data_IF_785200040079
#
_entry.id   IF_785200040079
#
_cell.length_a   1.000
_cell.length_b   1.000
_cell.length_c   1.000
_cell.angle_alpha   90.00
_cell.angle_beta   90.00
_cell.angle_gamma   90.00
#
_symmetry.space_group_name_H-M   'P 1'
#
loop_
_entity.id
_entity.type
_entity.pdbx_description
1 polymer ?
#
# COMPACT_ATOMS: atom_id res chain seq x y z
N UNK A 1 20.12 15.90 6.89
CA UNK A 1 20.28 15.76 5.61
C UNK A 1 20.91 14.35 4.88
N UNK A 2 19.85 14.18 3.92
CA UNK A 2 20.83 12.66 3.66
C UNK A 2 21.50 13.11 2.52
N UNK A 3 22.71 12.74 2.69
CA UNK A 3 23.46 12.89 1.22
C UNK A 3 23.29 12.03 -0.30
N UNK A 4 22.78 12.76 -1.16
CA UNK A 4 22.22 11.97 -2.36
C UNK A 4 23.35 10.36 -2.42
N UNK A 5 24.40 9.95 -2.48
CA UNK A 5 25.04 8.48 -1.93
C UNK A 5 23.94 7.96 -1.40
N UNK A 6 22.92 8.94 -0.08
CA UNK A 6 23.13 7.34 0.73
C UNK A 6 21.45 6.67 0.37
N UNK A 7 20.43 7.70 -0.35
CA UNK A 7 19.29 6.91 -1.41
C UNK A 7 19.48 6.25 -2.08
N UNK A 8 21.34 6.05 -3.16
CA UNK A 8 21.04 4.98 -3.97
C UNK A 8 21.94 4.03 -3.69
N UNK A 9 22.37 4.03 -2.57
CA UNK A 9 22.90 2.91 -1.47
C UNK A 9 21.99 2.08 -1.46
N UNK A 10 20.65 2.67 -0.60
CA UNK A 10 19.80 2.46 -0.07
C UNK A 10 18.80 1.26 -1.11
N UNK A 11 18.69 2.15 -2.57
CA UNK A 11 17.73 1.63 -3.46
C UNK A 11 18.71 0.40 -4.22
N UNK A 12 20.54 0.41 -4.27
CA UNK A 12 21.06 -0.72 -4.72
C UNK A 12 20.52 -2.11 -4.01
N UNK A 13 21.04 -1.56 -2.24
CA UNK A 13 20.30 -3.09 -1.41
C UNK A 13 19.08 -3.12 -1.24
N UNK A 14 18.60 -2.30 -1.65
CA UNK A 14 16.98 -3.16 -1.54
C UNK A 14 17.00 -3.62 -3.03
N UNK A 15 17.37 -3.51 -4.08
CA UNK A 15 17.24 -3.91 -5.11
C UNK A 15 18.01 -5.52 -5.39
N UNK A 16 19.10 -5.21 -4.69
CA UNK A 16 19.79 -6.80 -4.72
C UNK A 16 19.28 -7.58 -3.76
N UNK A 17 18.45 -7.40 -2.42
CA UNK A 17 17.74 -8.28 -2.06
C UNK A 17 16.84 -8.49 -2.39
N UNK A 18 15.62 -7.83 -3.15
CA UNK A 18 14.48 -8.19 -3.93
C UNK A 18 14.64 -9.37 -5.41
N UNK A 19 15.92 -9.11 -5.97
CA UNK A 19 16.62 -9.73 -7.28
C UNK A 19 16.91 -11.31 -6.23
N UNK A 20 17.87 -11.18 -5.36
CA UNK A 20 17.96 -12.57 -5.03
C UNK A 20 17.52 -13.48 -4.40
N UNK A 21 16.15 -12.62 -3.88
CA UNK A 21 15.26 -13.80 -3.26
C UNK A 21 13.69 -13.57 -4.17
N UNK A 22 14.10 -13.32 -5.81
CA UNK A 22 12.88 -12.95 -6.35
C UNK A 22 12.16 -14.94 -6.34
N UNK A 23 12.34 -15.60 -6.58
CA UNK A 23 11.32 -16.86 -6.22
C UNK A 23 10.73 -16.65 -5.04
N UNK A 24 11.11 -15.76 -4.01
CA UNK A 24 10.29 -16.15 -2.68
C UNK A 24 9.02 -15.16 -2.41
N UNK A 25 8.83 -14.32 -3.44
CA UNK A 25 8.13 -12.97 -3.84
C UNK A 25 6.85 -12.92 -5.11
N UNK A 26 7.22 -12.87 -6.27
CA UNK A 26 7.27 -13.14 -7.12
C UNK A 26 6.69 -14.43 -8.00
N UNK A 27 5.51 -14.60 -7.12
CA UNK A 27 4.62 -16.15 -7.40
C UNK A 27 3.09 -16.06 -6.86
N UNK A 28 2.53 -17.15 -7.41
CA UNK A 28 1.19 -16.74 -7.26
C UNK A 28 0.72 -17.86 -6.33
N UNK A 29 0.51 -18.06 -5.05
CA UNK A 29 0.58 -18.99 -4.00
C UNK A 29 -0.69 -19.62 -4.38
N UNK A 30 -1.93 -19.61 -4.58
CA UNK A 30 -3.05 -20.38 -5.07
C UNK A 30 -2.83 -20.91 -6.42
N UNK A 31 -1.89 -21.31 -7.26
CA UNK A 31 -1.02 -21.82 -8.15
C UNK A 31 -0.25 -22.93 -7.60
N UNK A 32 0.46 -22.82 -6.73
CA UNK A 32 1.56 -24.03 -5.41
C UNK A 32 0.06 -24.84 -5.27
N UNK A 33 0.75 -26.04 -5.89
CA UNK A 33 -0.21 -27.49 -4.81
C UNK A 33 0.94 -27.83 -3.70
N UNK A 34 1.86 -27.32 -4.10
CA UNK A 34 3.44 -27.44 -3.04
C UNK A 34 4.25 -26.30 -2.54
N UNK A 35 4.81 -26.51 -1.16
CA UNK A 35 5.88 -25.48 -1.37
C UNK A 35 6.75 -25.25 -2.57
N UNK A 36 6.62 -24.18 -2.61
CA UNK A 36 7.37 -24.00 -4.57
C UNK A 36 8.34 -23.47 -4.52
N UNK A 37 9.55 -23.98 -3.32
CA UNK A 37 11.19 -23.74 -3.20
C UNK A 37 11.79 -24.68 -3.36
N UNK A 38 12.66 -25.10 -3.73
CA UNK A 38 13.69 -25.78 -3.88
C UNK A 38 14.74 -25.57 -2.81
N UNK A 39 14.11 -25.27 -1.55
CA UNK A 39 15.03 -24.91 0.07
C UNK A 39 14.65 -25.89 1.28
N UNK A 40 15.10 -27.28 1.18
CA UNK A 40 14.62 -28.06 2.45
C UNK A 40 14.94 -27.15 3.54
N UNK A 41 15.67 -27.08 4.15
CA UNK A 41 16.00 -25.72 5.59
C UNK A 41 14.59 -25.00 5.57
N UNK A 42 14.10 -24.28 4.62
CA UNK A 42 13.08 -23.56 4.84
C UNK A 42 11.77 -24.56 4.86
N UNK A 43 11.35 -25.61 4.14
CA UNK A 43 10.37 -26.30 4.27
C UNK A 43 10.26 -26.66 5.61
N UNK A 44 11.77 -27.26 6.10
CA UNK A 44 11.54 -27.98 7.67
C UNK A 44 11.16 -27.33 8.44
N UNK A 45 11.20 -25.86 8.05
CA UNK A 45 11.13 -24.68 8.67
C UNK A 45 9.13 -24.30 8.85
N UNK A 46 9.18 -24.17 8.04
CA UNK A 46 7.36 -23.96 7.91
C UNK A 46 6.50 -25.44 8.32
N UNK A 47 7.00 -26.42 8.04
CA UNK A 47 6.32 -27.47 8.23
C UNK A 47 6.35 -27.68 9.91
N UNK A 48 7.51 -27.01 10.27
CA UNK A 48 7.49 -27.37 12.39
C UNK A 48 7.02 -26.27 13.04
N UNK A 49 6.50 -25.00 12.33
CA UNK A 49 5.74 -24.14 12.76
C UNK A 49 4.08 -25.02 13.10
N UNK A 50 3.62 -24.36 14.09
CA UNK A 50 1.85 -24.55 14.84
C UNK A 50 1.17 -24.03 13.82
N UNK A 51 0.14 -24.22 13.30
CA UNK A 51 -0.81 -23.31 12.53
C UNK A 51 -1.08 -22.46 13.66
N UNK A 52 -1.43 -22.51 14.83
CA UNK A 52 -2.17 -21.26 15.95
C UNK A 52 -1.20 -19.94 15.73
N UNK A 53 0.25 -20.15 15.54
CA UNK A 53 0.98 -19.16 16.01
C UNK A 53 1.30 -18.58 14.19
N UNK A 54 0.63 -19.17 13.35
CA UNK A 54 1.08 -18.37 11.50
C UNK A 54 0.58 -16.73 11.88
N UNK A 55 -0.98 -17.05 11.74
CA UNK A 55 -0.73 -15.66 11.87
C UNK A 55 -0.33 -14.47 12.82
N UNK A 56 0.12 -14.60 13.98
CA UNK A 56 0.94 -13.92 14.58
C UNK A 56 2.20 -13.59 14.59
N UNK A 57 2.76 -14.75 13.91
CA UNK A 57 4.38 -14.47 12.88
C UNK A 57 4.22 -13.46 11.96
N UNK A 58 3.21 -13.81 11.07
CA UNK A 58 2.95 -12.98 9.85
C UNK A 58 2.61 -11.69 10.14
N UNK A 59 2.00 -11.38 11.30
CA UNK A 59 1.53 -9.84 11.45
C UNK A 59 2.60 -8.94 12.28
N UNK A 60 3.92 -9.55 12.69
CA UNK A 60 4.92 -9.37 13.69
C UNK A 60 6.09 -9.06 13.13
N UNK A 61 7.09 -8.14 12.50
CA UNK A 61 8.06 -8.56 11.85
C UNK A 61 9.42 -8.50 13.12
N UNK A 62 9.52 -8.92 14.58
CA UNK A 62 10.18 -8.76 14.92
C UNK A 62 10.17 -10.44 15.17
N UNK A 63 9.22 -11.27 15.15
CA UNK A 63 8.51 -12.77 15.39
C UNK A 63 8.97 -13.19 13.90
N UNK A 64 8.56 -12.66 12.66
CA UNK A 64 9.38 -12.79 11.28
C UNK A 64 10.87 -13.10 11.26
N UNK A 65 11.57 -12.40 11.95
CA UNK A 65 13.05 -12.44 11.99
C UNK A 65 13.39 -13.48 13.48
N UNK A 66 12.71 -13.34 14.43
CA UNK A 66 13.07 -14.49 15.58
C UNK A 66 13.01 -15.35 14.38
N UNK A 67 12.09 -16.69 13.47
CA UNK A 67 11.82 -17.44 13.21
C UNK A 67 12.51 -17.86 11.49
N UNK A 68 12.54 -16.88 10.98
CA UNK A 68 13.42 -16.57 9.38
C UNK A 68 14.61 -16.36 9.25
N UNK A 69 14.46 -15.45 10.22
CA UNK A 69 16.45 -14.57 10.50
C UNK A 69 17.06 -15.40 9.55
N UNK A 70 17.51 -16.33 10.03
CA UNK A 70 18.79 -17.10 9.95
C UNK A 70 18.59 -17.52 8.13
N UNK A 71 17.46 -17.79 7.58
CA UNK A 71 17.37 -17.67 6.66
C UNK A 71 16.95 -17.13 5.29
N UNK A 72 16.68 -15.92 5.87
CA UNK A 72 16.95 -14.61 5.03
C UNK A 72 17.85 -13.05 5.40
N UNK A 73 18.55 -13.87 5.74
CA UNK A 73 20.05 -12.88 6.50
C UNK A 73 20.22 -11.96 5.81
N UNK A 74 20.47 -11.83 4.44
CA UNK A 74 20.40 -10.74 3.82
C UNK A 74 18.97 -9.80 3.84
N UNK A 75 18.04 -10.27 3.82
CA UNK A 75 16.85 -9.39 4.18
C UNK A 75 16.66 -8.74 5.77
N UNK A 76 16.98 -9.33 6.55
CA UNK A 76 16.83 -8.86 7.77
C UNK A 76 17.70 -7.74 8.10
N UNK A 77 19.32 -7.89 7.51
CA UNK A 77 20.44 -7.22 7.53
C UNK A 77 20.14 -6.42 6.66
N UNK A 78 19.01 -5.90 6.24
CA UNK A 78 18.76 -4.84 5.13
C UNK A 78 18.87 -3.36 5.94
N UNK A 79 19.60 -2.56 6.26
CA UNK A 79 19.54 -1.67 7.06
C UNK A 79 18.84 -0.51 6.61
N UNK A 80 17.72 -0.40 7.43
CA UNK A 80 16.58 0.43 7.17
C UNK A 80 16.88 1.63 7.55
N UNK A 81 18.26 2.07 7.54
CA UNK A 81 18.82 3.72 7.38
C UNK A 81 17.93 4.57 7.17
N UNK A 82 17.07 4.60 6.99
CA UNK A 82 15.82 5.60 7.20
C UNK A 82 15.45 6.16 8.38
N UNK A 83 15.85 4.86 9.08
CA UNK A 83 15.43 5.47 11.07
C UNK A 83 17.09 5.74 11.43
N UNK A 84 18.04 6.47 10.84
CA UNK A 84 19.27 6.61 11.90
C UNK A 84 18.51 7.49 13.01
N UNK A 85 18.97 7.18 13.98
CA UNK A 85 18.87 8.39 15.65
C UNK A 85 19.04 10.14 14.91
N UNK A 86 19.85 9.69 13.99
CA UNK A 86 20.36 11.77 13.35
C UNK A 86 19.18 12.35 12.28
N UNK A 87 18.06 11.15 11.74
CA UNK A 87 17.33 11.59 10.60
C UNK A 87 16.01 11.16 11.40
N UNK A 88 15.43 11.54 12.67
CA UNK A 88 14.09 12.03 13.09
C UNK A 88 13.87 12.85 12.27
N UNK A 89 12.57 13.24 11.63
CA UNK A 89 11.73 14.38 11.25
C UNK A 89 11.13 14.82 12.20
N UNK A 90 11.87 16.40 12.36
CA UNK A 90 11.55 17.15 13.57
C UNK A 90 9.87 17.11 13.10
N UNK A 91 9.43 16.63 14.31
CA UNK A 91 7.65 16.89 14.54
C UNK A 91 7.62 18.34 15.43
N UNK A 92 6.70 18.97 14.58
CA UNK A 92 6.25 20.32 15.05
C UNK A 92 4.89 20.17 16.03
N UNK A 93 5.67 20.92 17.29
CA UNK A 93 4.07 20.95 18.11
C UNK A 93 2.74 21.58 17.20
N UNK A 94 1.94 20.75 17.19
CA UNK A 94 0.77 21.10 16.33
C UNK A 94 -0.43 21.93 17.68
N UNK A 95 -1.13 23.02 17.73
CA UNK A 95 -1.81 23.46 18.25
C UNK A 95 -2.87 22.77 18.78
N UNK A 96 -3.34 22.71 19.82
CA UNK A 96 -4.96 21.49 20.65
C UNK A 96 -5.90 21.53 19.47
N UNK A 97 -6.04 20.25 18.78
CA UNK A 97 -7.10 20.42 17.88
C UNK A 97 -8.75 20.68 18.43
N UNK A 98 -9.70 21.64 18.20
CA UNK A 98 -10.74 21.71 18.58
C UNK A 98 -11.76 20.38 18.01
N UNK A 99 -12.56 19.82 19.08
CA UNK A 99 -13.79 18.76 18.62
C UNK A 99 -14.04 18.62 17.49
N UNK A 100 -14.48 19.69 17.06
CA UNK A 100 -15.40 19.84 15.98
C UNK A 100 -14.68 20.14 15.00
N UNK A 101 -13.16 20.43 14.63
CA UNK A 101 -12.52 20.37 13.68
C UNK A 101 -12.04 18.08 13.07
N UNK A 102 -12.63 17.58 14.26
CA UNK A 102 -12.20 16.47 14.13
C UNK A 102 -13.81 15.38 13.51
N UNK A 103 -14.83 15.90 14.39
CA UNK A 103 -16.03 15.44 14.37
C UNK A 103 -16.26 14.79 12.58
N UNK A 104 -16.81 13.35 12.60
CA UNK A 104 -16.44 13.09 11.31
C UNK A 104 -15.84 12.14 11.07
N UNK A 105 -14.48 12.19 11.52
CA UNK A 105 -13.20 11.40 10.95
C UNK A 105 -12.94 10.73 11.85
N UNK A 106 -13.29 9.00 11.65
CA UNK A 106 -12.33 8.13 12.04
C UNK A 106 -10.60 8.24 12.73
N UNK A 107 -10.90 7.40 13.92
CA UNK A 107 -10.12 7.80 14.81
C UNK A 107 -8.30 7.46 14.30
N UNK A 108 -8.33 6.39 13.23
CA UNK A 108 -6.93 5.95 12.56
C UNK A 108 -6.71 7.22 11.71
N UNK A 109 -7.79 7.87 10.63
CA UNK A 109 -8.10 8.84 9.62
C UNK A 109 -6.94 10.13 10.52
N UNK A 110 -7.79 10.65 11.96
CA UNK A 110 -7.48 11.65 12.36
C UNK A 110 -5.86 11.10 13.10
N UNK A 111 -5.49 9.86 13.28
CA UNK A 111 -3.93 9.60 13.98
C UNK A 111 -3.33 9.84 13.33
N UNK A 112 -3.54 9.48 11.64
CA UNK A 112 -2.60 9.90 10.04
C UNK A 112 -2.22 11.22 9.97
N UNK A 113 -3.53 11.82 10.03
CA UNK A 113 -3.81 13.32 9.58
C UNK A 113 -3.19 14.37 10.18
N UNK A 114 -2.80 13.76 11.79
CA UNK A 114 -2.28 14.95 12.91
C UNK A 114 -0.97 14.60 13.02
N UNK A 115 -0.46 12.99 12.69
CA UNK A 115 0.95 13.06 12.53
C UNK A 115 1.73 13.09 11.32
N UNK A 116 0.59 13.38 10.49
CA UNK A 116 1.22 13.48 9.23
C UNK A 116 1.90 15.43 8.73
N UNK A 117 0.40 16.07 9.33
CA UNK A 117 0.57 17.33 9.92
C UNK A 117 1.66 17.68 10.63
N UNK A 118 2.40 17.17 11.55
CA UNK A 118 3.61 17.38 12.54
C UNK A 118 4.87 17.30 11.79
N UNK A 119 4.72 16.62 10.38
CA UNK A 119 5.55 16.64 9.70
C UNK A 119 6.22 18.03 8.58
N UNK A 120 4.98 18.71 8.43
CA UNK A 120 4.58 19.78 7.47
C UNK A 120 5.14 21.03 8.28
N UNK A 121 6.40 21.43 7.71
CA UNK A 121 7.16 22.47 8.45
C UNK A 121 6.35 23.82 8.10
N UNK A 122 6.45 25.00 9.08
CA UNK A 122 5.98 26.34 8.63
C UNK A 122 6.24 26.86 7.15
N UNK A 123 5.57 27.56 6.25
CA UNK A 123 5.85 28.20 5.28
C UNK A 123 4.66 29.17 4.52
N UNK A 124 5.00 30.14 3.86
CA UNK A 124 4.42 31.06 3.52
C UNK A 124 3.89 30.49 2.25
N UNK A 125 4.35 29.39 1.24
CA UNK A 125 3.78 28.81 0.27
C UNK A 125 2.53 28.95 0.08
N UNK A 126 1.45 29.01 -0.77
CA UNK A 126 0.30 28.54 -0.81
C UNK A 126 0.18 26.94 -0.94
N UNK A 127 -0.28 26.44 0.05
CA UNK A 127 -0.67 24.75 0.44
C UNK A 127 -1.54 24.25 -1.18
N UNK A 128 -1.48 23.37 -1.51
CA UNK A 128 -2.59 22.30 -2.16
C UNK A 128 -2.64 21.09 -1.57
N UNK A 129 -3.72 20.99 -1.00
CA UNK A 129 -3.93 18.89 -0.86
C UNK A 129 -4.59 18.45 -1.93
N UNK A 130 -3.11 17.50 -2.53
CA UNK A 130 -3.52 16.74 -3.67
C UNK A 130 -4.71 15.53 -3.05
N UNK A 131 -5.80 15.55 -4.33
CA UNK A 131 -6.92 14.04 -3.73
C UNK A 131 -7.10 14.13 -2.36
N UNK A 132 -8.19 15.29 -2.34
CA UNK A 132 -8.68 15.79 -1.30
C UNK A 132 -9.72 14.96 0.00
N UNK A 133 -10.49 14.08 -0.56
CA UNK A 133 -11.75 13.64 -0.66
C UNK A 133 -12.84 15.16 0.37
N UNK A 134 -12.99 14.90 1.16
CA UNK A 134 -13.48 15.75 2.14
C UNK A 134 -12.55 17.04 2.76
N UNK A 135 -11.48 17.17 2.19
CA UNK A 135 -10.49 17.98 2.76
C UNK A 135 -10.25 17.78 4.05
N UNK A 136 -10.49 16.73 4.93
CA UNK A 136 -9.99 17.05 6.16
C UNK A 136 -8.27 17.34 6.74
N UNK A 137 -7.49 17.14 5.70
CA UNK A 137 -6.43 17.34 5.71
C UNK A 137 -6.29 18.89 5.88
N UNK A 138 -6.35 19.35 4.47
CA UNK A 138 -6.66 20.41 3.96
C UNK A 138 -6.91 21.97 4.99
N UNK A 139 -8.10 21.38 5.60
CA UNK A 139 -8.92 21.81 6.18
C UNK A 139 -8.50 21.89 7.95
N UNK A 140 -7.43 20.80 8.59
CA UNK A 140 -6.49 21.22 9.80
C UNK A 140 -5.25 21.84 9.54
N UNK A 141 -4.79 21.58 8.22
CA UNK A 141 -3.56 22.09 8.12
C UNK A 141 -3.85 23.86 7.84
N UNK A 142 -5.01 24.17 7.19
CA UNK A 142 -5.08 25.38 7.38
C UNK A 142 -5.92 26.42 8.35
N UNK A 143 -6.33 25.43 9.44
CA UNK A 143 -6.48 25.84 10.82
C UNK A 143 -5.05 26.01 12.15
N UNK A 144 -4.46 24.99 11.37
CA UNK A 144 -2.84 24.89 12.42
C UNK A 144 -2.31 26.14 12.27
N UNK A 145 -1.86 26.18 11.01
CA UNK A 145 -0.96 26.95 10.39
C UNK A 145 -1.31 28.46 9.59
N UNK A 146 -3.24 28.64 10.04
CA UNK A 146 -3.35 29.76 9.64
C UNK A 146 -3.22 30.87 8.42
N UNK A 147 -3.55 29.98 7.27
CA UNK A 147 -2.89 29.50 5.97
C UNK A 147 -4.28 29.47 4.62
N UNK A 148 -4.37 29.88 4.19
CA UNK A 148 -5.43 29.12 2.68
C UNK A 148 -4.62 27.90 2.25
N UNK A 149 -5.78 26.73 1.92
CA UNK A 149 -5.50 25.58 1.50
C UNK A 149 -6.25 25.51 0.17
N UNK A 150 -5.81 25.16 -0.95
CA UNK A 150 -6.55 24.67 -1.99
C UNK A 150 -7.00 23.04 -2.38
N UNK A 151 -8.12 22.50 -1.77
CA UNK A 151 -7.98 21.03 -2.19
C UNK A 151 -8.10 20.13 -3.56
N UNK A 152 -7.63 20.13 -3.79
CA UNK A 152 -8.36 19.40 -5.33
C UNK A 152 -8.82 17.68 -4.92
N UNK A 153 -10.21 17.74 -6.14
CA UNK A 153 -10.94 16.75 -5.82
C UNK A 153 -11.39 16.31 -6.87
N UNK A 154 -11.68 15.01 -7.76
CA UNK A 154 -12.61 14.24 -8.39
C UNK A 154 -14.19 14.01 -8.13
N UNK A 155 -14.46 14.15 -7.50
CA UNK A 155 -16.00 13.76 -6.99
C UNK A 155 -16.13 15.20 -6.25
N UNK A 156 -17.68 15.51 -7.10
CA UNK A 156 -18.41 16.52 -6.97
C UNK A 156 -18.79 16.85 -5.49
N UNK A 157 -19.40 15.82 -5.39
CA UNK A 157 -20.35 15.32 -4.32
C UNK A 157 -19.39 15.74 -2.78
N UNK A 158 -17.67 15.54 -3.20
CA UNK A 158 -16.90 15.66 -2.26
C UNK A 158 -16.55 16.82 -2.07
N UNK A 159 -16.53 17.78 -3.02
CA UNK A 159 -16.31 19.40 -2.82
C UNK A 159 -17.50 19.58 -2.32
N UNK A 160 -18.38 19.76 -2.29
CA UNK A 160 -19.70 19.92 -2.29
C UNK A 160 -19.11 19.88 -0.68
N UNK A 161 -19.41 18.79 -0.35
CA UNK A 161 -19.23 18.32 1.62
C UNK A 161 -17.88 18.99 2.34
N UNK A 162 -17.18 19.20 1.85
CA UNK A 162 -15.75 19.91 2.21
C UNK A 162 -15.89 20.87 2.45
N UNK A 163 -16.52 21.89 0.95
CA UNK A 163 -16.70 23.03 0.83
C UNK A 163 -17.83 23.95 1.69
N UNK A 164 -18.79 22.83 2.55
CA UNK A 164 -19.86 23.34 3.32
C UNK A 164 -18.94 23.02 4.60
N UNK A 165 -18.33 22.47 4.97
CA UNK A 165 -17.59 21.99 6.18
C UNK A 165 -16.67 23.35 6.14
N UNK A 166 -15.96 23.66 5.42
CA UNK A 166 -14.93 24.49 5.65
C UNK A 166 -15.38 26.26 5.67
N UNK A 167 -17.05 26.23 5.30
CA UNK A 167 -17.39 27.83 5.38
C UNK A 167 -18.31 27.52 6.59
N UNK A 168 -18.80 26.33 6.97
CA UNK A 168 -19.50 26.52 8.29
C UNK A 168 -18.46 26.64 9.50
N UNK A 169 -16.94 26.98 9.78
CA UNK A 169 -16.45 26.68 10.59
C UNK A 169 -15.22 28.17 10.23
N UNK A 170 -15.66 28.53 9.37
CA UNK A 170 -14.62 30.23 8.62
C UNK A 170 -13.13 29.62 8.71
N UNK A 171 -12.87 28.59 7.86
CA UNK A 171 -11.53 28.18 7.74
C UNK A 171 -11.52 28.16 6.15
N UNK A 172 -9.91 29.04 5.81
CA UNK A 172 -9.66 29.31 4.32
C UNK A 172 -9.03 28.45 3.38
N UNK A 173 -10.22 27.52 3.27
CA UNK A 173 -9.93 26.20 2.68
C UNK A 173 -10.75 26.24 1.22
N UNK A 174 -10.16 26.20 -0.06
CA UNK A 174 -10.78 25.89 -0.97
C UNK A 174 -10.90 24.74 -1.72
N UNK A 175 -11.95 24.56 -3.05
CA UNK A 175 -12.23 23.45 -3.03
C UNK A 175 -11.92 23.52 -4.60
N UNK A 176 -11.36 22.88 -5.47
CA UNK A 176 -11.48 22.73 -6.40
C UNK A 176 -11.73 21.06 -6.92
N UNK A 177 -12.52 20.92 -8.20
CA UNK A 177 -13.50 20.08 -8.93
C UNK A 177 -12.75 19.34 -10.01
N UNK A 178 -11.64 18.73 -9.79
CA UNK A 178 -10.83 18.57 -11.26
C UNK A 178 -9.98 16.89 -11.22
N UNK A 179 -10.01 16.50 -12.45
CA UNK A 179 -9.26 14.77 -12.54
C UNK A 179 -8.08 15.20 -12.45
N UNK A 180 -7.39 15.14 -11.66
CA UNK A 180 -5.64 15.12 -11.50
C UNK A 180 -5.05 14.25 -12.48
N UNK A 181 -5.60 13.38 -13.05
CA UNK A 181 -4.52 12.75 -13.91
C UNK A 181 -4.91 13.11 -15.33
N UNK A 182 -5.66 13.97 -15.62
CA UNK A 182 -5.86 14.84 -16.83
C UNK A 182 -4.87 16.27 -16.83
N UNK A 183 -4.24 17.06 -17.95
CA UNK A 183 -3.66 17.98 -18.67
C UNK A 183 -4.13 19.24 -17.60
N UNK A 184 -5.56 19.21 -17.92
CA UNK A 184 -6.34 20.42 -17.29
C UNK A 184 -6.64 20.30 -15.54
N UNK A 185 -6.75 19.12 -15.27
CA UNK A 185 -7.08 19.00 -13.63
C UNK A 185 -5.46 19.07 -12.66
N UNK A 186 -4.20 18.88 -13.49
CA UNK A 186 -3.12 19.57 -12.65
C UNK A 186 -2.70 20.64 -13.18
N UNK A 187 -3.34 21.64 -13.66
CA UNK A 187 -2.60 22.83 -13.72
C UNK A 187 -2.92 23.78 -13.02
N UNK A 188 -3.46 23.11 -11.58
CA UNK A 188 -3.82 23.95 -10.26
C UNK A 188 -2.29 23.61 -9.66
N UNK A 189 -1.06 23.14 -10.27
CA UNK A 189 0.07 23.11 -9.53
C UNK A 189 0.98 24.55 -10.22
N UNK A 190 1.06 25.27 -9.51
CA UNK A 190 2.21 25.99 -9.66
C UNK A 190 3.78 25.98 -9.43
N UNK A 191 4.64 26.80 -10.15
CA UNK A 191 5.79 27.19 -9.15
C UNK A 191 5.67 27.75 -7.90
N UNK A 192 6.78 27.93 -6.60
CA UNK A 192 6.07 28.45 -5.65
C UNK A 192 5.14 27.83 -4.55
N UNK A 193 4.88 26.63 -4.26
CA UNK A 193 3.90 25.92 -3.96
C UNK A 193 4.78 24.77 -2.84
N UNK A 194 3.36 24.88 -2.06
CA UNK A 194 4.04 23.61 -1.04
C UNK A 194 3.15 22.54 -0.93
N UNK A 195 2.80 21.52 -1.99
CA UNK A 195 2.10 19.93 -2.38
C UNK A 195 2.02 19.43 -1.08
N UNK A 196 1.01 18.84 -0.48
CA UNK A 196 0.63 17.95 0.40
C UNK A 196 -0.44 16.53 -0.19
N UNK A 197 -0.18 15.15 -0.14
CA UNK A 197 -0.84 14.35 -0.31
C UNK A 197 -0.42 12.89 0.66
N UNK A 198 -1.51 12.94 1.34
CA UNK A 198 -1.74 11.79 2.69
C UNK A 198 -2.22 10.40 1.59
N UNK A 199 -3.15 10.37 0.83
CA UNK A 199 -4.59 9.46 0.52
C UNK A 199 -4.18 9.66 -1.38
N UNK A 200 -3.00 9.71 -2.09
CA UNK A 200 -2.94 9.96 -2.97
C UNK A 200 -2.23 8.69 -3.85
N UNK A 201 -3.76 7.90 -4.02
CA UNK A 201 -3.05 6.19 -4.48
C UNK A 201 -2.72 6.08 -5.87
N UNK A 202 -1.76 5.04 -5.92
CA UNK A 202 -1.42 4.46 -6.95
C UNK A 202 -1.04 5.28 -8.02
N UNK A 203 -1.91 5.30 -9.24
CA UNK A 203 -1.67 6.78 -10.37
C UNK A 203 -1.48 7.97 -9.73
N UNK A 204 -2.23 8.10 -8.83
CA UNK A 204 -2.61 9.58 -8.49
C UNK A 204 -1.22 9.81 -7.85
N UNK A 205 -0.49 9.13 -6.96
CA UNK A 205 0.98 10.00 -6.44
C UNK A 205 1.83 9.68 -8.00
N UNK A 206 1.68 9.42 -8.65
CA UNK A 206 2.95 9.32 -9.66
C UNK A 206 2.51 10.28 -10.64
N UNK A 207 1.11 10.43 -10.96
CA UNK A 207 1.18 11.49 -11.95
C UNK A 207 1.39 12.89 -10.99
N UNK A 208 0.87 13.34 -9.44
CA UNK A 208 1.98 14.71 -8.74
C UNK A 208 3.04 14.48 -8.86
N UNK A 209 3.48 13.44 -8.71
CA UNK A 209 5.57 13.83 -8.99
C UNK A 209 5.95 13.98 -10.20
N UNK A 210 5.00 13.67 -11.39
CA UNK A 210 5.58 13.72 -12.64
C UNK A 210 5.30 15.62 -12.78
N UNK A 211 4.14 16.02 -12.94
CA UNK A 211 3.39 17.34 -12.90
C UNK A 211 4.12 18.34 -11.83
N UNK A 212 4.38 18.08 -10.62
CA UNK A 212 4.97 18.91 -9.91
C UNK A 212 6.55 19.63 -10.11
N UNK A 213 7.21 18.42 -10.83
CA UNK A 213 8.77 18.17 -11.54
C UNK A 213 8.44 18.94 -12.57
N UNK A 214 7.41 18.74 -13.65
CA UNK A 214 7.13 19.53 -14.28
C UNK A 214 6.80 21.22 -14.64
N UNK A 215 5.90 21.72 -13.33
CA UNK A 215 5.33 22.42 -13.29
C UNK A 215 6.83 23.14 -11.84
N UNK A 216 7.31 22.93 -11.55
CA UNK A 216 8.77 23.11 -10.71
C UNK A 216 8.28 23.62 -9.67
N UNK A 217 7.03 22.96 -8.45
CA UNK A 217 6.73 22.69 -7.62
C UNK A 217 7.99 23.45 -6.53
N UNK A 218 7.56 23.89 -4.97
CA UNK A 218 8.52 24.03 -4.49
C UNK A 218 8.67 23.46 -3.28
N UNK A 219 8.03 22.76 -2.39
CA UNK A 219 8.18 21.69 -1.41
C UNK A 219 6.83 20.77 -1.86
N UNK A 220 7.39 19.53 -1.64
CA UNK A 220 6.25 18.18 -1.58
C UNK A 220 6.40 17.53 -0.27
N UNK A 221 4.94 17.40 0.04
CA UNK A 221 5.24 16.16 1.29
C UNK A 221 3.77 15.35 0.29
N UNK A 222 4.56 13.53 0.74
CA UNK A 222 3.88 12.75 0.16
C UNK A 222 4.10 11.11 0.69
N UNK A 223 2.90 10.92 0.93
CA UNK A 223 2.89 9.75 1.59
C UNK A 223 2.32 8.19 0.41
N UNK A 224 2.86 8.13 -0.52
CA UNK A 224 2.55 7.16 -1.45
C UNK A 224 1.61 5.56 -0.66
N UNK A 225 0.63 5.40 -1.72
CA UNK A 225 -0.30 3.86 -0.87
C UNK A 225 -0.85 3.16 -2.44
N UNK A 226 -1.00 2.51 -2.11
CA UNK A 226 -2.19 1.46 -2.65
C UNK A 226 -0.95 1.33 -3.95
N UNK A 227 0.13 1.01 -4.18
CA UNK A 227 0.52 1.05 -5.54
C UNK A 227 0.48 0.26 -6.86
N UNK A 228 -0.66 -0.63 -6.49
CA UNK A 228 -1.51 -1.73 -7.12
C UNK A 228 -2.60 -1.02 -8.01
N UNK A 229 -2.43 0.24 -7.51
CA UNK A 229 -3.89 1.49 -8.38
C UNK A 229 -3.22 1.81 -9.56
N UNK A 230 -2.49 1.27 -10.52
CA UNK A 230 -2.18 2.11 -11.96
C UNK A 230 -2.98 1.34 -13.24
N UNK A 231 -2.75 2.46 -14.33
CA UNK A 231 -3.48 1.36 -15.36
C UNK A 231 -2.40 0.50 -16.32
N UNK A 232 -1.15 0.43 -16.18
CA UNK A 232 -0.39 -0.40 -16.93
C UNK A 232 -0.41 -1.72 -15.98
N UNK A 233 -0.60 -2.59 -17.20
CA UNK A 233 0.04 -4.44 -16.43
C UNK A 233 0.98 -4.71 -15.62
N UNK A 234 2.30 -3.34 -15.67
CA UNK A 234 3.42 -3.52 -15.27
C UNK A 234 3.79 -2.13 -14.12
N UNK A 235 4.51 -2.16 -13.32
CA UNK A 235 4.80 -0.82 -12.90
C UNK A 235 6.40 0.06 -13.90
N UNK A 236 5.78 0.84 -14.42
CA UNK A 236 6.84 2.06 -14.81
C UNK A 236 7.44 2.67 -13.81
N UNK A 237 8.99 1.79 -13.27
CA UNK A 237 9.79 2.96 -13.10
C UNK A 237 10.06 4.46 -13.10
N UNK A 238 10.52 5.35 -12.21
CA UNK A 238 10.29 6.80 -12.48
C UNK A 238 11.78 6.78 -12.38
N UNK A 239 12.69 6.25 -11.89
CA UNK A 239 13.95 6.79 -11.65
C UNK A 239 14.95 6.21 -13.36
N UNK A 240 15.76 6.54 -13.29
CA UNK A 240 17.04 6.14 -14.10
C UNK A 240 17.52 4.37 -13.75
N UNK A 241 17.96 4.44 -11.95
CA UNK A 241 18.01 3.23 -11.89
C UNK A 241 16.97 2.26 -11.18
N UNK A 242 16.06 2.80 -10.85
CA UNK A 242 14.82 1.73 -11.09
C UNK A 242 14.63 1.48 -12.49
N UNK A 243 14.82 1.72 -13.66
CA UNK A 243 14.62 1.59 -15.09
C UNK A 243 15.57 0.53 -15.46
N UNK A 244 17.34 0.83 -14.65
CA UNK A 244 17.51 -0.48 -14.95
C UNK A 244 18.04 -1.39 -14.12
N UNK A 245 17.27 -1.40 -12.64
CA UNK A 245 17.19 -2.30 -12.18
C UNK A 245 16.21 -3.68 -12.28
N UNK A 246 15.03 -3.13 -13.12
CA UNK A 246 14.07 -3.77 -13.52
C UNK A 246 13.55 -5.12 -13.00
N UNK A 247 13.00 -5.01 -11.98
CA UNK A 247 12.02 -6.14 -10.87
C UNK A 247 10.80 -6.69 -11.94
N UNK A 248 10.03 -5.59 -13.38
CA UNK A 248 9.22 -6.38 -13.83
C UNK A 248 7.85 -6.59 -12.74
N UNK A 249 7.66 -5.39 -11.91
CA UNK A 249 6.91 -5.99 -10.61
C UNK A 249 5.36 -5.47 -11.68
N UNK A 250 4.23 -6.83 -11.53
CA UNK A 250 3.24 -6.74 -12.10
C UNK A 250 2.04 -6.40 -10.94
N UNK A 251 0.83 -6.05 -11.43
CA UNK A 251 -0.25 -5.73 -10.52
C UNK A 251 -0.32 -6.69 -9.08
N UNK A 252 -0.12 -7.74 -9.20
CA UNK A 252 0.05 -8.92 -7.98
C UNK A 252 1.12 -8.66 -7.36
N UNK A 253 2.50 -8.44 -7.87
CA UNK A 253 3.77 -7.78 -7.25
C UNK A 253 3.45 -6.66 -6.38
N UNK A 254 2.84 -5.66 -6.76
CA UNK A 254 2.47 -4.01 -6.36
C UNK A 254 1.53 -4.38 -5.23
N UNK A 255 0.37 -5.52 -5.23
CA UNK A 255 -0.25 -5.87 -4.39
C UNK A 255 0.35 -6.30 -2.81
N UNK A 256 1.14 -7.64 -3.13
CA UNK A 256 2.28 -8.09 -2.27
C UNK A 256 2.55 -6.86 -1.37
N UNK A 257 3.31 -5.76 -1.83
CA UNK A 257 3.42 -4.29 -1.22
C UNK A 257 2.60 -3.99 -0.65
N UNK A 258 1.31 -3.63 -0.90
CA UNK A 258 0.14 -3.21 0.29
C UNK A 258 -0.66 -3.94 0.85
N UNK A 259 -0.10 -5.52 0.90
CA UNK A 259 -0.40 -6.23 1.89
C UNK A 259 -0.20 -6.32 3.39
N UNK A 260 -0.94 -6.28 4.29
CA UNK A 260 -0.61 -6.36 6.05
C UNK A 260 -1.65 -4.95 6.58
N UNK A 261 -2.17 -5.65 7.57
CA UNK A 261 -3.91 -5.27 7.96
C UNK A 261 -3.17 -5.33 9.51
N UNK A 262 -3.23 -3.84 10.36
CA UNK A 262 -3.26 -3.98 11.78
C UNK A 262 -4.07 -3.49 12.62
N UNK A 263 -5.31 -3.71 11.85
CA UNK A 263 -6.35 -3.50 12.10
C UNK A 263 -7.89 -4.03 11.88
N UNK A 264 -7.88 -5.32 11.16
CA UNK A 264 -8.42 -5.83 10.66
C UNK A 264 -9.58 -6.69 11.63
N UNK A 265 -10.79 -6.49 12.15
CA UNK A 265 -11.87 -6.76 13.20
C UNK A 265 -11.77 -8.46 13.14
N UNK A 266 -12.24 -9.54 14.31
CA UNK A 266 -12.09 -10.83 14.21
C UNK A 266 -13.22 -11.42 13.41
N UNK A 267 -14.42 -10.40 12.90
CA UNK A 267 -15.58 -10.73 11.82
C UNK A 267 -14.79 -10.29 10.33
N UNK A 268 -13.74 -9.43 10.23
CA UNK A 268 -13.48 -9.08 9.27
C UNK A 268 -12.56 -10.43 8.72
N UNK A 269 -11.37 -11.11 9.97
CA UNK A 269 -10.45 -11.42 9.27
C UNK A 269 -11.32 -12.90 9.40
N UNK A 270 -12.21 -13.46 9.88
CA UNK A 270 -13.12 -14.62 9.40
C UNK A 270 -13.68 -14.78 8.01
N UNK A 271 -13.95 -13.72 7.46
CA UNK A 271 -15.03 -13.31 6.19
C UNK A 271 -13.30 -13.74 5.46
N UNK A 272 -12.43 -13.44 5.69
CA UNK A 272 -11.06 -13.07 4.78
C UNK A 272 -10.97 -15.00 4.77
N UNK A 273 -10.66 -15.41 6.06
CA UNK A 273 -9.89 -17.10 5.97
C UNK A 273 -11.20 -17.83 5.27
N UNK A 274 -12.23 -17.39 5.47
CA UNK A 274 -13.69 -18.19 4.52
C UNK A 274 -13.31 -17.68 2.88
N UNK A 275 -13.10 -16.90 2.54
CA UNK A 275 -12.93 -16.60 1.26
C UNK A 275 -11.77 -17.17 0.33
N UNK A 276 -10.90 -17.44 1.45
CA UNK A 276 -9.64 -17.91 0.70
C UNK A 276 -10.05 -19.29 0.90
N UNK A 277 -10.63 -19.68 1.41
CA UNK A 277 -10.71 -21.42 1.72
C UNK A 277 -11.83 -21.97 0.73
N UNK A 278 -13.29 -20.87 0.29
CA UNK A 278 -14.28 -20.99 -0.77
C UNK A 278 -13.44 -20.88 -2.08
N UNK A 279 -12.41 -20.05 -2.47
CA UNK A 279 -11.37 -19.89 -3.49
C UNK A 279 -11.06 -21.27 -4.01
N UNK A 280 -10.10 -22.07 -3.29
CA UNK A 280 -9.53 -23.17 -3.12
C UNK A 280 -10.25 -23.93 -3.37
N UNK A 281 -11.34 -24.51 -2.04
CA UNK A 281 -12.41 -25.36 -2.91
C UNK A 281 -13.18 -25.49 -3.89
N UNK A 282 -12.97 -24.21 -4.36
CA UNK A 282 -13.60 -23.86 -5.86
C UNK A 282 -12.60 -24.60 -7.14
N UNK A 283 -11.59 -24.29 -6.58
CA UNK A 283 -10.38 -24.45 -7.32
C UNK A 283 -10.27 -25.80 -7.90
N UNK A 284 -10.48 -26.30 -6.86
CA UNK A 284 -10.40 -27.95 -6.23
C UNK A 284 -11.64 -28.86 -7.42
N UNK A 285 -12.75 -28.38 -7.24
CA UNK A 285 -13.62 -28.92 -7.92
C UNK A 285 -13.54 -28.50 -9.49
N UNK A 286 -13.08 -27.28 -10.17
CA UNK A 286 -13.19 -26.86 -11.28
C UNK A 286 -11.88 -27.51 -11.48
N UNK A 287 -10.52 -27.56 -11.42
CA UNK A 287 -9.60 -28.73 -11.50
C UNK A 287 -10.12 -30.37 -11.55
N UNK A 288 -10.83 -31.15 -10.90
CA UNK A 288 -11.59 -31.94 -11.03
C UNK A 288 -12.92 -32.24 -12.20
N UNK A 289 -13.49 -31.19 -12.35
CA UNK A 289 -14.02 -31.86 -13.50
C UNK A 289 -13.79 -30.99 -15.31
N UNK A 290 -12.80 -30.42 -15.26
CA UNK A 290 -12.00 -29.51 -16.57
C UNK A 290 -10.64 -30.83 -16.84
N UNK A 291 -9.91 -31.68 -15.67
CA UNK A 291 -8.75 -32.21 -15.80
C UNK A 291 -7.48 -31.23 -15.59
N UNK A 292 -7.85 -29.73 -15.72
CA UNK A 292 -6.70 -28.92 -15.86
C UNK A 292 -6.16 -28.08 -14.57
N UNK A 293 -5.18 -28.43 -14.56
CA UNK A 293 -4.76 -27.97 -12.45
C UNK A 293 -4.44 -26.44 -12.87
N UNK A 294 -4.43 -25.45 -13.86
CA UNK A 294 -3.65 -24.46 -14.04
C UNK A 294 -5.16 -23.04 -13.29
N UNK A 295 -4.32 -22.22 -12.17
CA UNK A 295 -5.07 -21.87 -11.99
C UNK A 295 -5.56 -21.00 -12.49
N UNK A 296 -6.81 -20.62 -12.04
CA UNK A 296 -7.63 -19.56 -13.21
C UNK A 296 -8.42 -18.74 -12.10
N UNK A 297 -7.96 -16.83 -11.84
CA UNK A 297 -8.88 -16.56 -11.15
C UNK A 297 -10.13 -16.03 -11.25
N UNK A 298 -10.47 -15.35 -10.37
CA UNK A 298 -12.14 -15.35 -9.83
C UNK A 298 -11.98 -13.54 -9.99
N UNK A 299 -13.12 -13.05 -10.58
CA UNK A 299 -13.28 -11.93 -10.47
C UNK A 299 -13.55 -11.51 -8.95
N UNK A 300 -13.55 -10.00 -8.41
CA UNK A 300 -13.40 -9.37 -6.90
C UNK A 300 -15.14 -9.52 -6.89
N UNK A 301 -15.47 -9.74 -5.26
CA UNK A 301 -16.60 -10.22 -4.73
C UNK A 301 -17.34 -9.68 -3.73
N UNK A 302 -18.79 -8.80 -3.26
CA UNK A 302 -18.86 -8.64 -2.08
C UNK A 302 -18.69 -9.74 -0.73
N UNK A 303 -18.56 -8.97 0.03
CA UNK A 303 -17.91 -10.01 1.18
C UNK A 303 -19.49 -10.89 1.60
N UNK A 304 -20.45 -10.61 0.99
CA UNK A 304 -22.08 -11.00 1.31
C UNK A 304 -21.86 -12.33 1.05
N UNK A 305 -21.31 -13.05 0.40
CA UNK A 305 -20.75 -14.05 -0.62
C UNK A 305 -20.38 -15.00 0.67
N UNK A 306 -19.15 -14.87 1.07
CA UNK A 306 -18.35 -15.21 2.45
C UNK A 306 -19.35 -15.60 3.47
N UNK A 307 -20.33 -14.53 3.97
CA UNK A 307 -21.60 -14.86 4.98
C UNK A 307 -22.37 -16.00 4.56
N UNK A 308 -22.80 -16.48 3.59
CA UNK A 308 -23.18 -17.33 2.80
C UNK A 308 -23.31 -18.67 3.39
N UNK A 309 -23.62 -19.80 2.05
CA UNK A 309 -23.29 -21.19 1.82
C UNK A 309 -22.19 -21.10 0.95
N UNK A 310 -21.50 -22.29 0.48
CA UNK A 310 -20.13 -22.42 0.13
C UNK A 310 -20.71 -22.90 -1.46
N UNK A 311 -22.48 -23.76 -1.31
CA UNK A 311 -22.63 -23.87 -2.65
C UNK A 311 -23.61 -22.92 -3.84
N UNK A 312 -23.82 -21.70 -3.17
CA UNK A 312 -24.06 -20.73 -3.38
C UNK A 312 -22.81 -20.04 -4.24
N UNK A 313 -21.49 -19.86 -3.69
CA UNK A 313 -20.36 -19.20 -4.13
C UNK A 313 -20.17 -19.98 -4.97
N UNK A 314 -19.81 -21.04 -5.01
CA UNK A 314 -19.20 -22.19 -6.18
C UNK A 314 -20.31 -22.02 -7.24
N UNK A 315 -21.25 -21.82 -7.55
CA UNK A 315 -22.46 -21.76 -8.26
C UNK A 315 -22.41 -20.40 -9.05
N UNK A 316 -22.12 -19.23 -8.39
CA UNK A 316 -21.62 -18.01 -8.81
C UNK A 316 -19.85 -18.41 -9.50
N UNK A 317 -19.18 -18.91 -9.33
CA UNK A 317 -17.74 -18.93 -9.91
C UNK A 317 -18.00 -19.85 -10.59
N UNK A 318 -18.86 -20.81 -10.62
CA UNK A 318 -18.61 -21.44 -12.05
C UNK A 318 -19.39 -21.06 -13.39
N UNK A 319 -20.34 -20.15 -13.22
CA UNK A 319 -21.29 -19.67 -13.92
C UNK A 319 -20.49 -18.25 -14.50
N UNK A 320 -18.88 -17.50 -13.76
CA UNK A 320 -18.50 -16.99 -14.27
C UNK A 320 -16.90 -17.49 -15.00
N UNK A 321 -16.87 -18.77 -14.80
CA UNK A 321 -15.76 -19.62 -15.90
C UNK A 321 -16.75 -20.24 -16.67
N UNK A 322 -17.98 -20.30 -16.47
CA UNK A 322 -19.08 -21.31 -17.79
C UNK A 322 -18.83 -22.91 -17.20
N UNK A 323 -18.37 -22.87 -16.31
CA UNK A 323 -18.46 -24.70 -16.18
C UNK A 323 -19.67 -25.30 -15.49
N UNK A 324 -20.05 -26.31 -16.48
CA UNK A 324 -21.09 -26.83 -15.87
C UNK A 324 -20.53 -28.02 -14.80
N UNK A 325 -21.64 -27.46 -13.37
CA UNK A 325 -21.65 -28.11 -12.21
C UNK A 325 -22.58 -29.67 -12.65
N UNK A 326 -22.18 -30.26 -12.08
CA UNK A 326 -23.14 -32.04 -11.54
C UNK A 326 -24.37 -31.55 -10.81
N UNK A 327 -24.90 -32.37 -11.39
CA UNK A 327 -26.50 -32.00 -10.49
C UNK A 327 -26.08 -32.57 -9.02
N UNK A 328 -25.49 -33.15 -8.61
CA UNK A 328 -25.10 -32.92 -6.84
C UNK A 328 -23.57 -33.19 -6.61
N UNK A 329 -22.86 -32.36 -6.69
CA UNK A 329 -21.31 -31.81 -6.32
C UNK A 329 -21.36 -32.57 -4.80
N UNK A 330 -20.35 -32.93 -4.61
CA UNK A 330 -19.71 -33.18 -3.47
C UNK A 330 -19.12 -31.61 -2.87
N UNK A 331 -19.83 -30.98 -1.96
CA UNK A 331 -19.34 -29.58 -1.57
C UNK A 331 -18.58 -30.23 -0.37
N UNK A 332 -19.04 -31.22 0.47
CA UNK A 332 -18.02 -31.06 1.63
C UNK A 332 -16.59 -31.64 1.30
N UNK A 333 -16.59 -32.67 0.27
CA UNK A 333 -15.35 -32.88 -0.34
C UNK A 333 -14.23 -31.78 -0.56
N UNK A 334 -14.56 -30.93 -1.47
CA UNK A 334 -14.15 -29.26 -2.24
C UNK A 334 -14.20 -28.71 -0.66
N UNK A 335 -14.62 -28.29 0.32
CA UNK A 335 -14.41 -27.85 1.75
C UNK A 335 -13.51 -28.18 2.15
N UNK A 336 -13.05 -29.27 2.36
CA UNK A 336 -11.56 -30.18 2.92
C UNK A 336 -10.21 -29.81 2.13
N UNK A 337 -10.82 -30.07 0.66
CA UNK A 337 -9.86 -29.57 -0.34
C UNK A 337 -8.86 -28.40 -0.42
N UNK A 338 -10.15 -27.53 0.24
CA UNK A 338 -10.15 -25.82 -0.24
C UNK A 338 -9.33 -25.88 1.40
N UNK A 339 -9.96 -26.17 2.16
CA UNK A 339 -9.01 -25.98 4.08
C UNK A 339 -7.61 -26.60 3.68
N UNK A 340 -7.53 -27.64 3.35
CA UNK A 340 -5.62 -28.63 3.45
C UNK A 340 -4.74 -27.62 2.17
N UNK A 341 -5.69 -27.16 1.17
CA UNK A 341 -4.64 -26.53 0.20
C UNK A 341 -4.62 -24.47 0.89
N UNK A 342 -5.39 -24.27 1.58
CA UNK A 342 -5.42 -23.07 2.70
C UNK A 342 -4.12 -23.39 3.53
N UNK A 343 -4.23 -24.25 4.09
CA UNK A 343 -3.26 -24.30 5.02
C UNK A 343 -1.67 -24.16 4.58
N UNK A 344 -1.15 -24.72 3.19
CA UNK A 344 -0.14 -24.82 2.50
C UNK A 344 0.05 -23.07 1.91
N UNK A 345 -1.17 -22.65 1.32
CA UNK A 345 -1.23 -21.11 0.91
C UNK A 345 -0.86 -20.34 1.94
N UNK A 346 -1.05 -20.57 3.20
CA UNK A 346 -0.76 -19.55 4.27
C UNK A 346 0.87 -19.72 4.82
N UNK A 347 1.37 -20.96 4.62
CA UNK A 347 2.88 -21.23 4.77
C UNK A 347 3.52 -20.34 3.72
N UNK A 348 3.40 -20.37 2.55
CA UNK A 348 3.94 -19.56 1.30
C UNK A 348 3.69 -18.46 1.73
N UNK A 349 2.88 -17.60 1.89
CA UNK A 349 1.89 -16.42 2.51
C UNK A 349 3.22 -15.52 3.50
N UNK A 350 3.12 -16.50 4.53
CA UNK A 350 4.71 -16.34 5.55
C UNK A 350 5.46 -15.88 5.02
N UNK A 351 6.04 -16.20 3.83
CA UNK A 351 7.48 -16.16 3.43
C UNK A 351 7.48 -14.95 2.67
N UNK A 352 6.31 -14.65 1.65
CA UNK A 352 6.04 -14.23 0.33
C UNK A 352 5.93 -12.57 1.52
N UNK A 353 5.23 -12.58 2.57
CA UNK A 353 4.94 -11.53 3.44
C UNK A 353 6.13 -10.72 4.21
N UNK A 354 7.56 -11.45 4.09
CA UNK A 354 8.61 -10.84 4.39
C UNK A 354 9.16 -9.79 3.13
N UNK A 355 8.71 -9.62 2.38
CA UNK A 355 9.04 -9.12 0.78
C UNK A 355 7.88 -7.77 0.78
N UNK A 356 7.15 -7.82 1.72
CA UNK A 356 5.70 -6.38 1.74
C UNK A 356 6.57 -5.56 1.74
N UNK A 357 7.56 -5.16 3.45
CA UNK A 357 8.11 -3.74 3.23
C UNK A 357 9.10 -3.54 2.43
N UNK A 358 10.52 -4.49 1.86
CA UNK A 358 10.96 -4.31 0.80
C UNK A 358 10.94 -4.18 -0.43
N UNK A 359 9.12 -4.40 -0.37
CA UNK A 359 8.90 -3.97 -2.15
C UNK A 359 8.10 -2.50 -1.64
N UNK A 360 7.72 -1.67 -0.62
CA UNK A 360 7.81 -0.93 -0.40
C UNK A 360 8.38 0.40 -0.80
N UNK A 361 9.55 0.05 0.22
CA UNK A 361 10.44 0.11 0.49
C UNK A 361 11.46 0.90 -1.06
N UNK A 362 11.25 0.18 -2.36
CA UNK A 362 12.18 0.14 -3.18
C UNK A 362 10.94 1.17 -4.02
N UNK A 363 9.67 0.80 -4.36
CA UNK A 363 9.01 2.07 -4.52
C UNK A 363 9.62 3.04 -3.84
N UNK A 364 8.96 3.59 -2.99
CA UNK A 364 9.20 4.92 -2.37
C UNK A 364 10.76 5.40 -2.78
N UNK A 365 12.16 4.73 -2.72
CA UNK A 365 13.46 4.89 -3.47
C UNK A 365 13.29 5.09 -4.49
N UNK A 366 12.60 4.01 -5.27
CA UNK A 366 12.23 4.84 -6.68
C UNK A 366 11.59 6.28 -7.00
N UNK A 367 10.34 6.40 -6.10
CA UNK A 367 10.15 7.92 -6.30
C UNK A 367 10.76 9.37 -5.50
N UNK A 368 11.92 8.76 -4.73
CA UNK A 368 12.87 9.66 -4.11
C UNK A 368 14.02 10.18 -5.02
N UNK A 369 14.62 9.03 -5.86
CA UNK A 369 15.65 8.92 -6.67
C UNK A 369 15.31 10.08 -8.24
N UNK A 370 13.68 9.75 -8.07
CA UNK A 370 13.41 10.47 -9.08
C UNK A 370 13.63 11.52 -9.18
N UNK A 371 12.41 12.13 -7.77
CA UNK A 371 12.89 13.56 -7.70
C UNK A 371 14.17 14.22 -7.44
N UNK A 372 15.33 13.68 -6.81
CA UNK A 372 16.52 14.04 -6.78
C UNK A 372 17.58 14.17 -8.19
N UNK A 373 16.61 13.08 -8.77
CA UNK A 373 17.60 13.56 -10.43
C UNK A 373 16.59 14.96 -10.73
N UNK A 374 15.47 15.22 -10.57
CA UNK A 374 14.82 16.49 -10.96
C UNK A 374 15.46 17.56 -10.02
N UNK A 375 16.36 17.11 -9.01
CA UNK A 375 16.99 18.83 -8.79
C UNK A 375 16.30 19.35 -7.00
N UNK A 376 15.47 17.95 -6.95
CA UNK A 376 15.25 18.20 -5.43
C UNK A 376 15.97 17.72 -4.60
N UNK A 377 15.82 17.91 -3.19
CA UNK A 377 16.66 17.46 -2.16
C UNK A 377 15.66 17.01 -1.15
N UNK A 378 15.69 15.33 -0.78
CA UNK A 378 14.70 14.56 -0.63
C UNK A 378 14.80 13.93 0.45
N UNK A 379 14.19 13.69 1.54
CA UNK A 379 14.33 12.78 2.88
C UNK A 379 13.19 12.20 2.77
N UNK A 380 13.14 10.76 3.60
CA UNK A 380 12.70 9.98 3.54
C UNK A 380 12.33 9.25 5.02
N UNK A 381 11.26 9.29 5.50
CA UNK A 381 11.01 8.94 6.76
C UNK A 381 9.63 8.02 7.13
N UNK A 382 10.53 7.41 8.46
CA UNK A 382 8.50 7.02 8.93
C UNK A 382 7.43 8.31 9.74
N UNK A 383 6.85 8.65 9.19
CA UNK A 383 5.73 9.72 9.87
C UNK A 383 5.02 9.75 11.28
N UNK A 384 4.47 8.16 11.03
CA UNK A 384 3.91 7.66 11.98
C UNK A 384 4.80 6.00 12.80
N UNK A 385 3.87 5.53 13.74
CA UNK A 385 4.10 4.29 14.05
C UNK A 385 3.67 3.05 13.09
N UNK A 386 3.77 2.45 12.70
CA UNK A 386 3.46 1.10 11.52
C UNK A 386 1.83 0.74 11.89
N UNK A 387 1.38 0.52 13.42
CA UNK A 387 0.28 -0.01 13.67
C UNK A 387 -0.52 1.56 13.51
N UNK A 388 -0.60 2.57 13.25
CA UNK A 388 -1.18 3.48 13.05
C UNK A 388 -1.71 2.93 11.57
N UNK A 389 -0.89 3.18 10.63
CA UNK A 389 -1.15 2.71 9.11
C UNK A 389 0.80 1.95 8.81
N UNK A 390 0.43 0.77 8.19
CA UNK A 390 1.57 -0.06 7.59
C UNK A 390 2.22 1.01 6.76
N UNK A 391 1.27 1.88 5.62
CA UNK A 391 2.11 2.65 4.65
C UNK A 391 2.46 3.77 5.22
N UNK A 392 3.31 3.79 6.50
CA UNK A 392 3.76 5.49 7.02
C UNK A 392 5.33 5.84 6.51
N UNK A 393 5.48 5.55 5.39
CA UNK A 393 6.76 5.91 4.88
C UNK A 393 6.00 7.65 4.25
N UNK A 394 6.82 8.82 4.86
CA UNK A 394 6.57 9.87 4.19
C UNK A 394 7.79 10.71 3.14
N UNK A 395 7.72 10.70 1.81
CA UNK A 395 8.30 12.05 1.06
C UNK A 395 8.35 13.15 1.18
N UNK A 396 9.75 13.65 1.87
CA UNK A 396 9.34 15.40 1.34
C UNK A 396 10.72 15.54 0.42
N UNK A 397 10.01 16.63 0.00
CA UNK A 397 11.10 17.24 -0.96
C UNK A 397 11.42 18.83 -1.09
N UNK A 398 12.12 19.43 -1.71
CA UNK A 398 12.61 20.72 -1.27
C UNK A 398 13.57 20.93 -2.78
N UNK A 399 12.84 21.47 -3.25
CA UNK A 399 13.45 22.20 -4.78
C UNK A 399 14.38 22.83 -4.33
N UNK A 400 15.31 22.84 -4.73
CA UNK A 400 17.03 23.79 -4.72
C UNK A 400 16.72 24.27 -6.17
N UNK A 401 17.15 25.67 -5.66
CA UNK A 401 16.96 27.06 -6.38
C UNK A 401 17.82 27.44 -7.42
#
# INVERSE_FOLDING_TARGET
>A
MTNSGTLQQAFAACSAVLQQNRQYWQLVPFACQQLPWDNPALAEKLLALPERDLACIDQDPALQQQHLGELFCDLFQLKYHLNAPESTLIAHELKPVPFWLTNGIGGRKMAQITAFSSQIPQSDLPLLEWCAGKGHLGRLLAWQFQRPVTSVEWQQQLCADGSALASQFNIPQRFVHADVLTPQGSAVLAPQQQVVALHACGQLHIELLRQAVSKGCQQLHLVPCCYHLIPDEQYQPLSALAQQADLALSHHDLKLAVQGQVTAGVRIEKLRHTEVKWRLAYQALGAALTGDNNYQPLSSVGKHWFSGDFADFARWAADQHQLPLPAAPDWQHYLTMGAEHAALVTRIELVRHLFRRPLERWLVLDRALYLQQHGYQVQLNAFCDYQVTPRNLLLQAVRQN
#
